data_IF_700262634374
#
_entry.id   IF_700262634374
#
_cell.length_a   1.000
_cell.length_b   1.000
_cell.length_c   1.000
_cell.angle_alpha   90.00
_cell.angle_beta   90.00
_cell.angle_gamma   90.00
#
_symmetry.space_group_name_H-M   'P 1'
#
loop_
_entity.id
_entity.type
_entity.pdbx_description
1 polymer ?
#
# COMPACT_ATOMS: atom_id res chain seq x y z
N UNK A 1 -6.89 37.01 32.97
CA UNK A 1 -6.76 37.07 31.19
C UNK A 1 -4.99 36.99 31.22
N UNK A 2 -4.05 36.97 32.09
CA UNK A 2 -2.80 36.26 31.52
C UNK A 2 -3.28 34.97 31.41
N UNK A 3 -3.35 34.39 32.21
CA UNK A 3 -2.84 32.44 31.96
C UNK A 3 -4.07 31.37 30.85
N UNK A 4 -4.90 32.32 29.95
CA UNK A 4 -5.48 32.17 29.19
C UNK A 4 -4.64 32.66 27.07
N UNK A 5 -3.57 33.52 27.60
CA UNK A 5 -2.92 34.31 26.39
C UNK A 5 -1.63 33.21 27.03
N UNK A 6 -1.08 32.97 27.64
CA UNK A 6 -0.23 32.27 27.95
C UNK A 6 -0.67 30.54 27.46
N UNK A 7 -1.75 29.54 27.48
CA UNK A 7 -2.25 28.42 27.48
C UNK A 7 -1.97 28.61 25.63
N UNK A 8 -2.56 29.92 24.74
CA UNK A 8 -2.61 29.78 23.78
C UNK A 8 -1.53 29.70 23.13
N UNK A 9 -0.46 30.59 23.71
CA UNK A 9 0.85 30.18 23.01
C UNK A 9 1.39 29.09 22.70
N UNK A 10 1.28 28.29 24.06
CA UNK A 10 1.79 26.63 24.43
C UNK A 10 0.80 26.11 23.35
N UNK A 11 -0.12 26.33 22.91
CA UNK A 11 -0.90 25.48 22.13
C UNK A 11 -0.55 25.36 20.35
N UNK A 12 -0.22 26.94 20.60
CA UNK A 12 0.09 26.78 19.65
C UNK A 12 1.19 26.53 19.08
N UNK A 13 2.46 26.48 19.95
CA UNK A 13 4.14 26.32 19.87
C UNK A 13 3.38 24.60 19.59
N UNK A 14 2.93 23.79 20.43
CA UNK A 14 2.54 22.37 20.50
C UNK A 14 2.04 22.06 19.07
N UNK A 15 1.12 22.80 18.15
CA UNK A 15 0.37 22.41 17.08
C UNK A 15 1.56 22.69 15.89
N UNK A 16 2.36 23.75 16.18
CA UNK A 16 3.63 24.29 15.19
C UNK A 16 4.31 23.39 15.05
N UNK A 17 5.30 22.53 16.54
CA UNK A 17 6.07 21.44 16.23
C UNK A 17 5.48 20.18 16.01
N UNK A 18 4.32 19.63 16.10
CA UNK A 18 3.30 18.71 15.29
C UNK A 18 3.56 18.08 13.90
N UNK A 19 2.79 19.60 13.01
CA UNK A 19 2.92 19.41 12.06
C UNK A 19 4.22 19.39 11.49
N UNK A 20 5.55 20.02 12.54
CA UNK A 20 7.21 19.93 11.83
C UNK A 20 7.81 18.54 11.66
N UNK A 21 7.25 18.08 12.77
CA UNK A 21 7.40 16.63 13.37
C UNK A 21 6.87 16.03 11.93
N UNK A 22 5.82 16.18 11.93
CA UNK A 22 5.23 15.25 10.70
C UNK A 22 5.69 15.24 9.67
N UNK A 23 5.54 16.61 8.78
CA UNK A 23 6.46 17.08 8.04
C UNK A 23 8.12 15.94 7.55
N UNK A 24 8.44 16.18 8.82
CA UNK A 24 9.94 15.47 8.90
C UNK A 24 10.04 14.15 8.84
N UNK A 25 9.12 13.45 9.37
CA UNK A 25 8.57 12.14 9.65
C UNK A 25 8.71 11.38 8.23
N UNK A 26 7.38 12.06 7.72
CA UNK A 26 7.13 12.04 6.03
C UNK A 26 8.21 11.91 5.05
N UNK A 27 8.83 12.89 5.24
CA UNK A 27 9.95 12.80 4.55
C UNK A 27 11.41 11.93 4.80
N UNK A 28 11.89 11.72 6.29
CA UNK A 28 12.14 10.38 6.66
C UNK A 28 11.96 8.95 6.01
N UNK A 29 10.29 8.62 5.81
CA UNK A 29 9.94 7.34 6.03
C UNK A 29 10.39 7.75 4.52
N UNK A 30 9.64 8.70 3.57
CA UNK A 30 9.91 8.45 1.95
C UNK A 30 10.91 8.39 1.70
N UNK A 31 12.77 9.19 2.05
CA UNK A 31 13.85 8.85 1.93
C UNK A 31 14.47 7.20 2.01
N UNK A 32 13.62 6.34 2.86
CA UNK A 32 14.55 5.56 3.48
C UNK A 32 13.75 3.97 2.60
N UNK A 33 12.51 4.50 1.53
CA UNK A 33 12.07 3.55 0.45
C UNK A 33 13.19 3.25 -0.51
N UNK A 34 13.40 2.30 -0.74
CA UNK A 34 14.02 1.53 -2.22
C UNK A 34 13.33 1.22 -3.26
N UNK A 35 13.58 1.20 -4.63
CA UNK A 35 12.73 0.53 -5.58
C UNK A 35 12.92 -0.87 -5.54
N UNK A 36 12.43 -1.97 -5.82
CA UNK A 36 12.62 -2.91 -5.99
C UNK A 36 12.49 -3.70 -7.49
N UNK A 37 13.32 -4.63 -7.95
CA UNK A 37 13.29 -5.12 -8.91
C UNK A 37 12.27 -5.94 -9.07
N UNK A 38 11.13 -6.25 -10.08
CA UNK A 38 9.97 -7.33 -10.42
C UNK A 38 10.39 -7.75 -11.24
N UNK A 39 9.10 -8.92 -11.46
CA UNK A 39 9.29 -9.92 -12.56
C UNK A 39 7.90 -10.44 -12.62
N UNK A 40 7.20 -9.82 -13.63
CA UNK A 40 5.82 -10.55 -13.97
C UNK A 40 5.58 -11.73 -14.71
N UNK A 41 5.17 -12.63 -14.19
CA UNK A 41 4.49 -13.57 -15.13
C UNK A 41 3.26 -13.66 -15.87
N UNK A 42 3.48 -13.22 -17.40
CA UNK A 42 2.39 -13.04 -17.77
C UNK A 42 1.77 -14.36 -17.91
N UNK A 43 0.14 -14.44 -17.64
CA UNK A 43 -0.65 -15.03 -18.13
C UNK A 43 -2.09 -14.51 -19.06
N UNK A 44 -2.62 -15.10 -19.89
CA UNK A 44 -2.98 -15.17 -21.02
C UNK A 44 -4.50 -14.88 -20.47
N UNK A 45 -5.04 -14.75 -19.47
CA UNK A 45 -6.18 -14.11 -18.89
C UNK A 45 -6.60 -13.17 -18.43
N UNK A 46 -5.01 -12.70 -17.05
CA UNK A 46 -4.92 -11.70 -16.79
C UNK A 46 -3.83 -10.80 -16.84
N UNK A 47 -4.68 -9.81 -16.86
CA UNK A 47 -3.39 -8.47 -17.40
C UNK A 47 -2.57 -8.51 -15.60
N UNK A 48 -1.41 -7.98 -15.42
CA UNK A 48 -0.95 -7.31 -14.34
C UNK A 48 -0.35 -6.53 -14.56
N UNK A 49 -0.37 -5.37 -13.71
CA UNK A 49 0.49 -3.81 -13.54
C UNK A 49 0.86 -3.99 -12.96
N UNK A 50 2.06 -3.31 -12.33
CA UNK A 50 2.79 -3.06 -11.14
C UNK A 50 2.92 -1.57 -11.25
N UNK A 51 2.13 -0.85 -10.64
CA UNK A 51 2.23 0.75 -10.62
C UNK A 51 3.78 1.52 -9.83
N UNK A 52 4.27 0.91 -8.64
CA UNK A 52 4.94 0.84 -7.63
C UNK A 52 5.04 -0.38 -6.86
N UNK A 53 6.65 -0.36 -6.49
CA UNK A 53 7.10 -1.54 -5.44
C UNK A 53 8.60 -1.05 -4.90
N UNK A 54 8.34 -0.65 -3.19
CA UNK A 54 8.89 -0.23 -2.70
C UNK A 54 9.06 -0.83 -1.58
N UNK A 55 10.58 -1.25 -1.03
CA UNK A 55 10.82 -1.54 0.26
C UNK A 55 11.69 -1.27 1.55
N UNK A 56 11.60 -0.86 2.29
CA UNK A 56 13.05 -0.37 3.61
C UNK A 56 13.58 -1.87 4.09
N UNK A 57 14.00 -1.63 5.39
CA UNK A 57 15.14 -2.78 5.67
C UNK A 57 13.62 -3.98 5.97
N UNK A 58 12.81 -3.25 6.77
CA UNK A 58 11.94 -3.96 7.44
C UNK A 58 10.84 -4.50 6.70
N UNK A 59 9.83 -3.33 5.96
CA UNK A 59 8.69 -3.64 5.38
C UNK A 59 8.89 -3.08 3.90
N UNK A 60 7.62 -3.66 3.02
CA UNK A 60 7.51 -2.23 2.20
C UNK A 60 5.88 -2.85 1.51
N UNK A 61 5.92 -2.25 0.23
CA UNK A 61 4.90 -2.62 -0.37
C UNK A 61 4.60 -3.06 -1.81
N UNK A 62 3.40 -3.31 -2.62
CA UNK A 62 3.30 -3.46 -3.80
C UNK A 62 2.17 -3.05 -4.34
N UNK A 63 2.35 -1.95 -5.09
CA UNK A 63 0.98 -1.43 -5.66
C UNK A 63 0.53 -1.78 -7.43
N UNK A 64 -0.49 -2.25 -8.26
CA UNK A 64 -0.75 -2.57 -9.05
C UNK A 64 -2.53 -2.71 -9.20
N UNK A 65 -2.21 -2.91 -10.92
CA UNK A 65 -3.67 -2.80 -10.98
C UNK A 65 -4.04 -4.11 -11.76
N UNK A 66 -5.05 -5.11 -11.31
CA UNK A 66 -5.85 -6.46 -12.04
C UNK A 66 -6.85 -6.13 -13.42
N UNK A 67 -6.64 -6.64 -14.51
CA UNK A 67 -7.51 -6.26 -15.54
C UNK A 67 -7.55 -7.93 -16.22
N UNK A 68 -8.76 -8.25 -16.01
CA UNK A 68 -9.39 -9.38 -17.16
C UNK A 68 -9.77 -9.11 -18.55
N UNK A 69 -8.69 -9.74 -19.23
CA UNK A 69 -8.36 -9.48 -20.45
C UNK A 69 -9.34 -10.34 -21.22
N UNK A 70 -9.86 -11.34 -21.04
CA UNK A 70 -10.94 -12.70 -21.28
C UNK A 70 -12.52 -12.39 -21.62
N UNK A 71 -13.15 -12.83 -22.69
CA UNK A 71 -14.58 -12.42 -22.83
C UNK A 71 -15.10 -13.34 -21.93
N UNK A 72 -14.98 -14.05 -20.64
CA UNK A 72 -15.69 -14.18 -19.70
C UNK A 72 -15.20 -13.87 -18.56
N UNK A 73 -16.09 -13.65 -17.75
CA UNK A 73 -15.46 -13.61 -15.94
C UNK A 73 -14.75 -14.28 -15.25
N UNK A 74 -13.74 -14.28 -14.60
CA UNK A 74 -12.83 -14.66 -13.73
C UNK A 74 -13.06 -14.98 -12.48
N UNK A 75 -13.27 -16.15 -12.08
CA UNK A 75 -13.59 -16.28 -10.68
C UNK A 75 -12.56 -17.53 -9.64
N UNK A 76 -12.53 -17.40 -8.63
CA UNK A 76 -11.55 -18.26 -7.64
C UNK A 76 -9.99 -18.18 -7.93
N UNK A 77 -9.73 -17.17 -8.28
CA UNK A 77 -7.63 -17.25 -8.99
C UNK A 77 -7.51 -16.58 -7.68
N UNK A 78 -5.98 -16.90 -7.74
CA UNK A 78 -4.57 -16.20 -6.42
C UNK A 78 -3.87 -15.41 -7.12
N UNK A 79 -3.19 -14.18 -6.66
CA UNK A 79 -1.72 -13.92 -7.54
C UNK A 79 -1.28 -13.56 -5.96
N UNK A 80 -0.27 -14.73 -6.76
CA UNK A 80 1.32 -15.06 -6.06
C UNK A 80 1.81 -13.61 -5.62
N UNK A 81 2.29 -13.14 -4.70
CA UNK A 81 4.00 -12.86 -4.92
C UNK A 81 4.91 -12.92 -4.51
N UNK A 82 5.59 -13.69 -4.86
CA UNK A 82 6.59 -14.03 -4.13
C UNK A 82 8.26 -12.81 -3.71
N UNK A 83 8.71 -12.73 -2.57
CA UNK A 83 9.33 -11.87 -1.92
C UNK A 83 10.61 -12.37 -1.86
N UNK A 84 11.94 -11.72 -2.76
CA UNK A 84 12.92 -12.43 -2.63
C UNK A 84 14.47 -11.50 -1.94
N UNK A 85 15.24 -12.06 -1.58
CA UNK A 85 16.37 -11.24 -1.31
C UNK A 85 17.22 -10.35 -2.70
N UNK A 86 18.07 -10.05 -1.67
CA UNK A 86 19.28 -9.80 -2.87
C UNK A 86 20.28 -11.02 -3.51
N UNK A 87 20.39 -12.00 -2.61
CA UNK A 87 20.69 -13.20 -3.09
C UNK A 87 20.02 -14.08 -3.33
N UNK A 88 18.81 -13.75 -3.74
CA UNK A 88 17.82 -14.50 -4.64
C UNK A 88 16.80 -15.37 -3.88
N UNK A 89 17.41 -15.39 -2.31
CA UNK A 89 16.10 -16.36 -1.45
C UNK A 89 15.46 -15.78 -1.04
N UNK A 90 14.24 -17.17 -1.26
CA UNK A 90 12.60 -16.71 -1.11
C UNK A 90 12.70 -16.43 0.65
N UNK A 91 12.14 -15.15 0.85
CA UNK A 91 12.04 -14.66 2.18
C UNK A 91 10.32 -14.82 2.38
N UNK A 92 8.97 -14.41 1.76
CA UNK A 92 8.00 -14.81 2.25
C UNK A 92 7.20 -14.20 1.01
N UNK A 93 6.24 -14.58 0.68
CA UNK A 93 4.72 -15.21 -0.14
C UNK A 93 3.44 -14.23 0.64
N UNK A 94 2.61 -13.58 -0.21
CA UNK A 94 1.78 -13.23 -0.45
C UNK A 94 0.68 -13.64 -1.49
N UNK A 95 -0.64 -13.06 -0.84
CA UNK A 95 -1.53 -14.26 -2.09
C UNK A 95 -2.59 -12.79 -2.18
N UNK A 96 -3.09 -11.78 -3.22
CA UNK A 96 -4.31 -11.44 -3.37
C UNK A 96 -5.54 -12.71 -3.92
N UNK A 97 -6.56 -12.75 -3.30
CA UNK A 97 -7.77 -13.63 -3.54
C UNK A 97 -8.18 -12.69 -4.55
N UNK A 98 -8.84 -13.15 -5.81
CA UNK A 98 -9.65 -12.77 -6.96
C UNK A 98 -11.23 -13.82 -6.93
N UNK A 99 -12.10 -12.99 -6.21
CA UNK A 99 -13.02 -13.48 -6.01
C UNK A 99 -13.66 -13.91 -7.21
N UNK A 100 -14.63 -12.43 -7.66
CA UNK A 100 -14.99 -12.38 -9.09
C UNK A 100 -14.01 -10.93 -9.85
N UNK A 101 -14.17 -10.95 -10.83
CA UNK A 101 -13.19 -10.09 -12.04
C UNK A 101 -14.04 -9.96 -13.49
N UNK A 102 -15.02 -9.24 -13.43
CA UNK A 102 -16.36 -9.07 -14.45
C UNK A 102 -14.97 -8.88 -16.45
N UNK A 103 -15.87 -9.03 -17.58
CA UNK A 103 -14.97 -9.47 -18.74
C UNK A 103 -14.70 -7.72 -18.90
N UNK A 104 -13.32 -7.25 -18.33
CA UNK A 104 -12.93 -6.19 -19.00
C UNK A 104 -12.44 -5.64 -17.74
N UNK A 105 -13.16 -5.81 -16.57
CA UNK A 105 -13.07 -5.15 -15.47
C UNK A 105 -11.74 -4.68 -14.98
N UNK A 106 -11.37 -3.60 -14.22
CA UNK A 106 -10.13 -2.97 -13.86
C UNK A 106 -10.13 -3.69 -12.35
N UNK A 107 -9.00 -3.56 -11.40
CA UNK A 107 -9.46 -3.82 -9.70
C UNK A 107 -7.79 -3.08 -9.00
N UNK A 108 -7.67 -2.60 -8.48
CA UNK A 108 -6.16 -1.84 -7.69
C UNK A 108 -5.81 -2.61 -6.67
N UNK A 109 -4.82 -3.30 -6.42
CA UNK A 109 -4.42 -4.54 -4.98
C UNK A 109 -3.47 -3.25 -4.46
N UNK A 110 -3.20 -3.18 -3.15
CA UNK A 110 -2.13 -3.37 -2.76
C UNK A 110 -1.70 -3.88 -1.90
N UNK A 111 -0.94 -4.53 -1.46
CA UNK A 111 0.31 -5.60 -0.91
C UNK A 111 1.04 -4.92 -0.06
N UNK A 112 0.84 -4.95 1.29
CA UNK A 112 1.62 -4.47 2.38
C UNK A 112 2.43 -5.29 3.10
N UNK A 113 3.76 -5.73 2.95
CA UNK A 113 4.71 -6.91 3.52
C UNK A 113 5.67 -6.69 4.36
N UNK A 114 5.87 -7.25 5.56
CA UNK A 114 7.25 -7.19 6.55
C UNK A 114 8.03 -8.27 6.21
N UNK A 115 8.93 -7.67 5.67
CA UNK A 115 9.87 -8.77 5.80
C UNK A 115 11.71 -8.29 5.64
N UNK A 116 12.61 -8.78 6.20
CA UNK A 116 13.74 -7.87 6.26
C UNK A 116 14.83 -8.48 5.00
N UNK A 117 15.40 -6.58 4.35
CA UNK A 117 16.20 -6.86 3.46
C UNK A 117 15.50 -7.70 1.71
N UNK A 118 14.29 -7.53 2.03
CA UNK A 118 13.66 -7.71 0.35
C UNK A 118 13.90 -6.40 -0.65
N UNK A 119 14.51 -6.95 -1.80
CA UNK A 119 14.98 -6.07 -2.99
C UNK A 119 14.23 -7.11 -4.35
N UNK A 120 13.48 -7.92 -4.73
CA UNK A 120 13.32 -8.05 -5.81
C UNK A 120 11.68 -8.85 -5.45
N UNK A 121 10.64 -8.89 -6.31
CA UNK A 121 9.66 -9.72 -6.24
C UNK A 121 9.18 -10.35 -7.63
N UNK A 122 8.77 -11.95 -7.46
CA UNK A 122 7.87 -12.32 -8.77
C UNK A 122 6.79 -12.17 -8.42
N UNK A 123 5.45 -12.19 -9.48
CA UNK A 123 4.17 -12.04 -9.44
C UNK A 123 3.99 -13.24 -9.93
N UNK A 124 3.14 -14.40 -10.07
CA UNK A 124 2.42 -15.46 -10.54
C UNK A 124 1.06 -15.19 -10.59
N UNK A 125 0.15 -15.94 -12.02
CA UNK A 125 -1.34 -16.02 -11.20
C UNK A 125 -1.25 -17.65 -10.67
N UNK A 126 -2.02 -18.34 -10.58
CA UNK A 126 -2.08 -19.66 -9.64
C UNK A 126 -3.64 -19.88 -9.45
N UNK A 127 -4.11 -21.06 -9.75
CA UNK A 127 -5.47 -21.70 -9.11
C UNK A 127 -5.23 -21.91 -7.66
N UNK A 128 -3.98 -22.59 -7.29
CA UNK A 128 -3.80 -23.09 -5.95
C UNK A 128 -3.62 -21.83 -5.34
N UNK A 129 -4.05 -22.23 -3.49
CA UNK A 129 -3.55 -21.14 -2.46
C UNK A 129 -2.98 -22.87 -1.87
N UNK A 130 -1.24 -22.03 -1.61
CA UNK A 130 -1.09 -23.01 -0.02
C UNK A 130 -0.85 -22.15 1.33
N UNK A 131 -1.28 -23.02 1.93
CA UNK A 131 -1.41 -22.34 3.65
C UNK A 131 0.09 -22.43 4.20
N UNK A 132 1.12 -23.43 3.50
CA UNK A 132 2.15 -23.46 3.99
C UNK A 132 3.49 -22.26 4.06
N UNK A 133 3.56 -21.61 3.35
CA UNK A 133 4.14 -20.05 3.12
C UNK A 133 3.86 -19.07 3.32
N UNK A 134 3.12 -18.71 3.67
CA UNK A 134 2.56 -17.32 4.37
C UNK A 134 1.50 -16.85 5.98
N UNK A 135 2.33 -16.31 6.23
CA UNK A 135 0.82 -15.32 7.30
C UNK A 135 -0.14 -14.86 6.33
N UNK A 136 -1.31 -15.27 6.73
CA UNK A 136 -2.31 -14.96 5.79
C UNK A 136 -2.79 -13.17 5.16
N UNK A 137 -2.30 -12.66 4.60
CA UNK A 137 -2.78 -11.78 4.20
C UNK A 137 -3.87 -12.03 3.00
N UNK A 138 -5.41 -12.44 3.53
CA UNK A 138 -6.25 -12.18 2.53
C UNK A 138 -6.59 -10.48 1.99
N UNK A 139 -5.87 -10.37 1.16
CA UNK A 139 -6.33 -8.89 0.88
C UNK A 139 -7.25 -8.82 -0.14
N UNK A 140 -8.26 -8.69 0.06
CA UNK A 140 -9.79 -8.07 -0.55
C UNK A 140 -9.07 -6.87 -1.82
N UNK A 141 -9.68 -7.30 -2.86
CA UNK A 141 -9.78 -6.30 -3.59
C UNK A 141 -10.40 -4.86 -3.58
N UNK A 142 -10.07 -3.50 -3.44
CA UNK A 142 -11.37 -3.02 -3.46
C UNK A 142 -11.27 -2.02 -5.04
N UNK A 143 -12.29 -1.98 -4.64
CA UNK A 143 -12.63 -0.85 -5.95
C UNK A 143 -11.94 0.23 -6.10
N UNK A 144 -11.38 0.71 -7.33
CA UNK A 144 -10.47 1.85 -7.49
C UNK A 144 -11.42 3.29 -7.31
N UNK A 145 -12.76 3.33 -7.55
CA UNK A 145 -13.27 4.45 -7.59
C UNK A 145 -13.71 5.41 -5.63
N UNK A 146 -13.35 4.59 -4.42
CA UNK A 146 -13.64 5.22 -3.84
C UNK A 146 -12.85 5.51 -2.63
N UNK A 147 -11.34 5.99 -2.86
CA UNK A 147 -11.00 6.70 -1.57
C UNK A 147 -11.14 7.90 -1.14
N UNK A 148 -12.22 8.53 -0.24
CA UNK A 148 -12.89 9.85 -0.09
C UNK A 148 -11.31 10.24 0.60
N UNK A 149 -11.03 11.45 0.35
CA UNK A 149 -10.03 12.46 0.29
C UNK A 149 -9.51 12.48 2.01
N UNK A 150 -9.77 11.49 3.04
CA UNK A 150 -9.31 11.69 4.26
C UNK A 150 -8.22 12.57 4.47
N UNK A 151 -7.26 12.99 3.90
CA UNK A 151 -6.07 13.91 4.60
C UNK A 151 -6.83 15.50 4.28
N UNK A 152 -7.80 16.01 3.95
CA UNK A 152 -8.58 17.44 4.02
C UNK A 152 -8.83 17.55 5.05
N UNK A 153 -9.98 16.46 5.68
CA UNK A 153 -10.46 16.91 7.14
C UNK A 153 -9.92 17.44 8.35
N UNK A 154 -7.95 17.43 8.12
CA UNK A 154 -7.39 17.21 9.21
C UNK A 154 -6.80 18.55 9.07
N UNK A 155 -6.47 18.94 7.55
CA UNK A 155 -6.24 20.62 7.21
C UNK A 155 -7.52 21.43 7.34
N UNK A 156 -8.63 21.18 7.39
CA UNK A 156 -9.82 21.98 7.36
C UNK A 156 -10.23 21.89 9.25
N UNK A 157 -10.18 20.68 9.41
CA UNK A 157 -10.33 20.90 11.04
C UNK A 157 -9.30 21.92 11.67
N UNK A 158 -8.04 21.93 11.75
CA UNK A 158 -7.01 22.99 12.33
C UNK A 158 -7.43 24.41 11.54
N UNK A 159 -7.50 24.74 9.87
CA UNK A 159 -7.69 25.93 9.55
C UNK A 159 -9.41 26.83 10.48
N UNK A 160 -10.57 25.83 10.94
CA UNK A 160 -11.58 26.11 11.49
C UNK A 160 -11.23 26.47 12.95
N UNK A 161 -10.09 25.37 13.60
CA UNK A 161 -9.64 26.10 14.79
C UNK A 161 -9.24 27.49 14.97
N UNK A 162 -8.11 27.74 13.86
CA UNK A 162 -7.14 29.00 14.02
C UNK A 162 -8.29 29.93 13.74
N UNK A 163 -9.50 29.99 12.70
CA UNK A 163 -10.60 30.93 12.74
C UNK A 163 -11.39 31.52 13.83
N UNK A 164 -11.74 30.13 14.57
CA UNK A 164 -12.83 30.79 15.99
C UNK A 164 -12.12 30.63 17.22
N UNK A 165 -10.72 30.56 17.30
CA UNK A 165 -9.64 30.50 18.21
C UNK A 165 -8.68 31.80 18.29
#
# INVERSE_FOLDING_TARGET
>A
MGRLKTFRKYLLLFVAFYIVSSVMAFFAIKTTYSDMSGNILTDEYLQINVDEAKSTMVNGYVTGTLKNKTEQAIKSKYVKIEFYSAKKNKILTEYIKIDELAVGESKKFTVNFRGENIKSFNVIVTDEYSNEESEMHLINLKDAENEPIKKISIFLAVAILIKYF
#
